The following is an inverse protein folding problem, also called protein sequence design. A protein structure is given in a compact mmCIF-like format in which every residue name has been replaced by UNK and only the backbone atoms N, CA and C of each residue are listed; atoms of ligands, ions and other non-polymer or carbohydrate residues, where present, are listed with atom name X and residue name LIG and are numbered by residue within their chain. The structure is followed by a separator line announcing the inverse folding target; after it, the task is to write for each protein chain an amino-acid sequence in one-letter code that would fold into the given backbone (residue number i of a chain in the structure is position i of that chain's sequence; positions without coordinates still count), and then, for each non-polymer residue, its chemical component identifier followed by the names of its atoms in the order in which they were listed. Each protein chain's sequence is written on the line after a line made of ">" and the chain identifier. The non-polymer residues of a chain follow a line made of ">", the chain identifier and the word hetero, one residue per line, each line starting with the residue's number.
data_IF_349166853995
#
_entry.id   IF_349166853995
#
_cell.length_a   1.000
_cell.length_b   1.000
_cell.length_c   1.000
_cell.angle_alpha   90.00
_cell.angle_beta   90.00
_cell.angle_gamma   90.00
#
_symmetry.space_group_name_H-M   'P 1'
#
loop_
_entity.id
_entity.type
_entity.pdbx_description
1 polymer ?
#
# COMPACT_ATOMS: atom_id res chain seq x y z
N UNK A 1 9.32 -17.43 7.56
CA UNK A 1 9.40 -17.99 6.70
C UNK A 1 8.39 -17.45 5.82
N UNK A 2 9.20 -16.51 4.68
CA UNK A 2 8.05 -15.02 4.02
C UNK A 2 6.99 -16.34 3.03
N UNK A 3 5.92 -16.31 3.41
CA UNK A 3 4.50 -16.84 2.38
C UNK A 3 4.79 -16.03 1.33
N UNK A 4 5.26 -16.37 0.25
CA UNK A 4 4.62 -15.15 -1.13
C UNK A 4 3.62 -15.98 -1.92
N UNK A 5 2.48 -15.12 -1.86
CA UNK A 5 1.12 -15.84 -2.70
C UNK A 5 0.98 -15.04 -4.15
N UNK A 6 0.87 -15.86 -4.94
CA UNK A 6 0.75 -15.46 -6.49
C UNK A 6 -1.02 -15.33 -7.01
N UNK A 7 -1.56 -14.59 -6.91
CA UNK A 7 -2.92 -14.63 -6.92
C UNK A 7 -3.63 -13.69 -8.25
N UNK A 8 -4.31 -13.39 -9.14
CA UNK A 8 -4.74 -12.79 -9.70
C UNK A 8 -5.79 -12.04 -8.64
N UNK A 9 -5.99 -12.48 -7.98
CA UNK A 9 -6.74 -11.85 -6.38
C UNK A 9 -6.19 -11.54 -5.29
N UNK A 10 -6.15 -11.13 -4.43
CA UNK A 10 -5.41 -10.76 -3.64
C UNK A 10 -5.55 -12.14 -2.35
N UNK A 11 -4.72 -12.71 -1.81
CA UNK A 11 -4.75 -13.77 -1.03
C UNK A 11 -5.72 -13.02 0.29
N UNK A 12 -6.43 -14.42 0.51
CA UNK A 12 -7.14 -13.86 2.01
C UNK A 12 -6.19 -13.87 2.89
N UNK A 13 -6.26 -12.06 3.20
CA UNK A 13 -5.67 -11.46 4.36
C UNK A 13 -5.83 -11.31 5.46
N UNK A 14 -5.22 -11.30 6.64
CA UNK A 14 -6.27 -11.35 8.41
C UNK A 14 -6.76 -9.78 7.98
N UNK A 15 -7.83 -10.26 9.06
CA UNK A 15 -8.22 -9.12 8.91
C UNK A 15 -7.78 -7.79 10.29
N UNK A 16 -7.23 -8.04 10.79
CA UNK A 16 -6.86 -7.18 12.11
C UNK A 16 -5.92 -6.63 11.30
N UNK A 17 -5.25 -7.33 10.37
CA UNK A 17 -3.75 -6.49 9.85
C UNK A 17 -4.08 -5.04 8.93
N UNK A 18 -3.23 -4.07 9.47
CA UNK A 18 -3.49 -3.04 8.84
C UNK A 18 -2.56 -3.12 7.12
N UNK A 19 -3.22 -2.85 5.91
CA UNK A 19 -2.91 -3.25 4.49
C UNK A 19 -1.97 -1.93 4.11
N UNK A 20 -0.97 -1.83 3.33
CA UNK A 20 -0.38 -1.12 2.71
C UNK A 20 -0.25 -1.27 1.37
N UNK A 21 -0.40 -0.47 0.67
CA UNK A 21 -0.52 -0.48 -1.20
C UNK A 21 0.45 0.29 -1.64
N UNK A 22 1.72 -0.27 -1.93
CA UNK A 22 2.80 0.33 -2.61
C UNK A 22 2.33 0.67 -4.03
N UNK A 23 2.31 1.57 -4.69
CA UNK A 23 2.49 1.62 -6.15
C UNK A 23 3.23 2.13 -7.04
N UNK A 24 3.88 0.98 -7.94
CA UNK A 24 5.15 2.26 -8.83
C UNK A 24 4.34 2.83 -9.57
N UNK A 25 5.19 4.30 -10.04
CA UNK A 25 4.93 4.85 -11.05
C UNK A 25 6.31 5.29 -12.03
N UNK A 26 5.87 5.46 -13.36
CA UNK A 26 6.79 5.96 -14.12
C UNK A 26 7.69 4.52 -14.55
N UNK A 27 6.90 3.56 -15.25
CA UNK A 27 7.66 2.43 -16.12
C UNK A 27 7.78 1.57 -15.37
N UNK A 28 7.74 1.05 -13.52
CA UNK A 28 8.19 0.12 -13.33
C UNK A 28 6.68 -1.16 -13.20
N UNK A 29 6.64 -1.97 -13.53
CA UNK A 29 5.36 -2.79 -13.84
C UNK A 29 6.43 -4.02 -13.03
N UNK A 30 5.23 -4.45 -11.65
CA UNK A 30 5.45 -5.62 -11.04
C UNK A 30 5.58 -7.03 -11.66
N UNK A 31 4.88 -7.40 -12.49
CA UNK A 31 4.91 -8.49 -13.43
C UNK A 31 6.15 -9.06 -13.69
N UNK A 32 7.03 -7.87 -14.04
CA UNK A 32 8.74 -7.82 -14.28
C UNK A 32 9.83 -7.74 -13.24
N UNK A 33 9.38 -7.44 -12.34
CA UNK A 33 10.12 -6.98 -10.90
C UNK A 33 10.26 -7.96 -10.77
N UNK A 34 11.38 -8.82 -9.98
CA UNK A 34 12.05 -9.71 -8.75
C UNK A 34 10.62 -9.84 -7.73
N UNK A 35 10.11 -10.76 -7.48
CA UNK A 35 9.38 -11.60 -6.23
C UNK A 35 9.71 -11.22 -5.15
N UNK A 36 11.16 -11.64 -4.78
CA UNK A 36 12.27 -11.39 -3.61
C UNK A 36 12.33 -9.85 -3.82
N UNK A 37 12.89 -9.39 -4.79
CA UNK A 37 13.91 -8.05 -4.79
C UNK A 37 12.87 -6.89 -4.61
N UNK A 38 11.58 -6.62 -5.30
CA UNK A 38 10.69 -5.47 -4.73
C UNK A 38 10.46 -5.22 -3.45
N UNK A 39 9.44 -6.76 -2.64
CA UNK A 39 9.59 -6.43 -1.48
C UNK A 39 10.82 -5.76 -0.44
N UNK A 40 12.39 -6.87 -0.98
CA UNK A 40 13.07 -6.31 0.09
C UNK A 40 13.57 -4.86 -0.42
N UNK A 41 13.19 -4.39 -1.53
CA UNK A 41 13.79 -2.67 -2.00
C UNK A 41 12.41 -2.01 -1.24
N UNK A 42 11.99 -2.43 -0.96
CA UNK A 42 10.30 -1.50 -0.67
C UNK A 42 10.94 -1.56 0.76
N UNK A 43 10.78 -2.57 1.56
CA UNK A 43 11.46 -2.29 3.16
C UNK A 43 12.54 -1.84 3.10
N UNK A 44 13.77 -1.83 2.45
CA UNK A 44 15.13 -0.94 2.58
C UNK A 44 14.55 0.72 2.15
N UNK A 45 13.91 1.07 1.41
CA UNK A 45 13.49 2.27 1.02
C UNK A 45 12.49 2.67 2.36
N UNK A 46 11.59 2.02 3.14
CA UNK A 46 10.81 2.35 4.54
C UNK A 46 11.99 2.40 5.71
N UNK A 47 13.25 2.00 5.29
CA UNK A 47 14.30 2.20 6.45
C UNK A 47 13.92 0.96 7.76
N UNK A 48 13.39 0.02 7.16
CA UNK A 48 13.10 -1.50 7.68
C UNK A 48 14.12 -2.65 7.98
N UNK A 49 14.61 -3.09 9.06
CA UNK A 49 14.92 -4.49 8.92
C UNK A 49 14.68 -5.70 8.93
N UNK A 50 15.49 -6.37 8.66
CA UNK A 50 14.62 -7.38 7.81
C UNK A 50 13.70 -8.42 9.38
N UNK A 51 14.26 -7.85 10.08
CA UNK A 51 13.38 -8.62 11.91
C UNK A 51 12.47 -7.73 12.00
N UNK A 52 12.22 -6.42 11.63
CA UNK A 52 10.19 -5.83 11.57
C UNK A 52 9.66 -6.62 10.65
N UNK A 53 10.21 -6.88 9.58
CA UNK A 53 9.35 -6.96 8.73
C UNK A 53 9.11 -8.49 8.48
N UNK A 54 9.41 -9.35 9.53
CA UNK A 54 9.31 -10.96 9.84
C UNK A 54 8.08 -11.18 9.44
N UNK A 55 7.03 -10.57 10.78
CA UNK A 55 5.84 -10.92 10.71
C UNK A 55 5.22 -10.53 9.15
N UNK A 56 5.40 -10.05 8.14
CA UNK A 56 4.51 -8.88 7.51
C UNK A 56 4.39 -10.23 6.40
N UNK A 57 2.85 -9.98 5.83
CA UNK A 57 2.84 -10.93 4.62
C UNK A 57 2.90 -9.71 3.35
N UNK A 58 3.47 -10.05 2.11
CA UNK A 58 3.87 -9.42 1.00
C UNK A 58 2.93 -9.98 0.15
N UNK A 59 2.41 -9.16 -0.90
CA UNK A 59 1.82 -9.73 -1.73
C UNK A 59 1.88 -9.01 -2.90
N UNK A 60 2.05 -9.48 -4.61
CA UNK A 60 2.07 -8.93 -5.78
C UNK A 60 1.16 -8.98 -6.47
N UNK A 61 0.11 -7.83 -6.98
CA UNK A 61 -0.87 -7.86 -7.72
C UNK A 61 -0.69 -6.94 -9.01
N UNK A 62 -0.49 -8.18 -9.47
CA UNK A 62 0.21 -8.01 -11.08
C UNK A 62 -0.96 -7.03 -12.15
N UNK A 63 -2.06 -7.39 -11.52
CA UNK A 63 -3.52 -6.93 -12.41
C UNK A 63 -3.27 -5.26 -12.05
N UNK A 64 -3.29 -5.23 -11.04
CA UNK A 64 -3.51 -3.58 -10.65
C UNK A 64 -2.27 -2.89 -10.64
N UNK A 65 -1.01 -3.61 -10.98
CA UNK A 65 0.48 -3.06 -10.66
C UNK A 65 0.33 -2.64 -9.52
N UNK A 66 0.20 -3.51 -8.45
CA UNK A 66 0.94 -3.20 -7.26
C UNK A 66 1.23 -4.00 -6.22
N UNK A 67 2.08 -3.50 -5.29
CA UNK A 67 2.41 -4.36 -4.28
C UNK A 67 1.48 -4.34 -2.50
N UNK A 68 1.21 -5.04 -2.06
CA UNK A 68 0.30 -5.01 -0.96
C UNK A 68 0.99 -5.67 0.52
N UNK A 69 1.21 -4.71 1.57
CA UNK A 69 2.09 -5.07 2.58
C UNK A 69 1.01 -5.48 3.66
N UNK A 70 0.88 -6.55 4.39
CA UNK A 70 -0.43 -6.40 5.26
C UNK A 70 0.94 -6.81 6.50
N UNK A 71 0.31 -6.32 7.80
CA UNK A 71 1.11 -6.25 8.90
C UNK A 71 0.22 -5.76 10.27
N UNK A 72 0.86 -6.40 11.29
CA UNK A 72 -0.31 -6.47 12.64
C UNK A 72 0.74 -5.34 13.20
N UNK A 73 1.71 -4.55 12.87
CA UNK A 73 2.28 -3.35 13.24
C UNK A 73 2.60 -1.98 13.23
N UNK A 74 1.88 -1.22 13.75
CA UNK A 74 1.46 0.25 13.14
C UNK A 74 2.43 0.87 12.91
N UNK A 75 4.03 0.67 13.84
CA UNK A 75 5.47 1.54 13.14
C UNK A 75 5.46 1.57 12.19
N UNK A 76 5.43 -0.20 11.56
CA UNK A 76 5.86 -0.03 10.50
C UNK A 76 4.81 0.29 8.89
N UNK A 77 3.47 0.25 9.48
CA UNK A 77 2.69 1.59 8.49
C UNK A 77 3.20 2.85 8.24
N UNK A 78 3.47 3.81 9.31
CA UNK A 78 4.28 5.15 8.72
C UNK A 78 5.18 4.76 8.50
N UNK A 79 6.39 4.12 8.47
CA UNK A 79 7.53 3.56 7.67
C UNK A 79 7.44 3.68 6.36
N UNK A 80 6.18 2.74 5.76
CA UNK A 80 6.34 2.56 4.81
C UNK A 80 5.57 3.95 3.97
N UNK A 81 4.56 4.30 4.43
CA UNK A 81 3.91 5.74 3.86
C UNK A 81 4.25 6.77 3.32
N UNK A 82 5.92 7.03 4.08
CA UNK A 82 6.84 8.05 3.75
C UNK A 82 7.50 7.91 2.13
N UNK A 83 7.23 6.36 2.16
CA UNK A 83 8.16 6.16 0.81
C UNK A 83 8.05 6.51 -0.89
N UNK A 84 8.35 7.34 -1.45
CA UNK A 84 8.34 7.76 -2.56
C UNK A 84 9.19 7.11 -3.33
N UNK A 85 10.03 6.71 -3.60
CA UNK A 85 11.17 5.99 -4.25
C UNK A 85 11.73 4.53 -3.67
N UNK A 86 11.41 3.36 -4.66
CA UNK A 86 12.77 2.42 -4.68
C UNK A 86 13.59 2.08 -5.42
N UNK A 87 14.74 1.33 -5.08
CA UNK A 87 15.86 1.18 -5.98
C UNK A 87 15.87 -0.38 -5.88
N UNK A 88 15.67 -1.04 -7.41
CA UNK A 88 16.01 -2.26 -7.86
C UNK A 88 17.09 -2.29 -8.78
N UNK A 89 17.69 -3.29 -9.44
CA UNK A 89 19.01 -3.47 -10.18
C UNK A 89 19.08 -3.07 -11.42
N UNK A 90 17.86 -2.64 -12.20
CA UNK A 90 17.72 -1.87 -13.02
C UNK A 90 16.99 -0.83 -13.01
N UNK A 91 16.96 0.17 -11.59
CA UNK A 91 17.55 1.71 -11.51
C UNK A 91 16.39 2.06 -10.28
N UNK A 92 16.43 3.06 -10.47
CA UNK A 92 15.39 3.61 -9.59
C UNK A 92 14.40 4.45 -9.77
N UNK A 93 13.02 4.09 -9.23
CA UNK A 93 11.65 4.30 -9.82
C UNK A 93 10.98 4.73 -8.52
N UNK A 94 10.19 5.91 -8.95
CA UNK A 94 8.99 6.15 -8.21
C UNK A 94 7.89 5.44 -7.86
N UNK A 95 7.45 5.44 -6.53
CA UNK A 95 6.30 4.56 -5.99
C UNK A 95 5.34 5.86 -4.75
N UNK A 96 3.55 5.35 -5.03
CA UNK A 96 2.90 5.85 -4.42
C UNK A 96 2.92 4.53 -2.83
N UNK A 97 3.05 5.27 -1.61
CA UNK A 97 2.56 4.53 -0.45
C UNK A 97 1.30 4.89 -0.27
N UNK A 98 0.79 3.92 0.50
CA UNK A 98 -0.86 4.79 1.25
C UNK A 98 -1.62 3.46 2.14
N UNK A 99 -1.37 3.50 3.53
CA UNK A 99 -2.59 2.35 4.04
C UNK A 99 -3.73 2.38 3.70
N UNK A 100 -4.50 1.27 3.01
CA UNK A 100 -5.20 0.62 2.61
C UNK A 100 -6.62 1.07 3.93
N UNK A 101 -7.77 1.06 3.16
CA UNK A 101 -9.07 1.71 4.46
C UNK A 101 -9.32 0.08 4.83
N UNK A 102 -9.73 0.19 5.80
CA UNK A 102 -9.70 -1.41 7.03
C UNK A 102 -11.03 -1.98 6.31
N UNK A 103 -11.17 -3.00 6.90
CA UNK A 103 -12.40 -3.77 6.45
C UNK A 103 -13.69 -3.31 6.79
N UNK A 104 -14.65 -3.40 5.68
CA UNK A 104 -16.16 -2.89 5.84
C UNK A 104 -16.03 -0.83 5.98
N UNK A 105 -14.89 -0.45 5.46
CA UNK A 105 -14.77 0.81 4.91
C UNK A 105 -14.62 0.70 3.55
N UNK A 106 -15.35 2.03 3.05
CA UNK A 106 -15.30 2.60 1.69
C UNK A 106 -14.90 3.86 1.30
N UNK A 107 -14.05 4.09 0.28
CA UNK A 107 -13.51 5.16 -0.19
C UNK A 107 -14.49 6.03 -1.18
N UNK A 108 -15.45 7.12 -0.81
CA UNK A 108 -16.48 7.26 -1.85
C UNK A 108 -15.63 9.16 -2.17
N UNK A 109 -15.97 9.01 -3.37
CA UNK A 109 -15.65 10.63 -3.72
C UNK A 109 -17.50 11.69 -3.98
N UNK A 110 -17.68 12.64 -3.57
CA UNK A 110 -18.66 13.29 -3.52
C UNK A 110 -18.29 14.56 -4.86
N UNK A 111 -18.84 14.63 -5.97
CA UNK A 111 -18.81 15.65 -7.36
C UNK A 111 -19.99 16.07 -6.82
N UNK A 112 -19.38 17.85 -7.55
CA UNK A 112 -20.68 19.00 -7.81
C UNK A 112 -20.74 19.41 -6.51
N UNK A 113 -19.96 19.28 -5.26
CA UNK A 113 -20.39 20.50 -4.08
C UNK A 113 -19.95 21.92 -4.44
N UNK A 114 -20.51 22.31 -4.28
CA UNK A 114 -20.20 24.00 -4.41
C UNK A 114 -18.68 24.43 -3.65
N UNK A 115 -18.31 24.83 -4.26
CA UNK A 115 -16.69 25.49 -3.89
C UNK A 115 -16.64 26.55 -2.75
N UNK A 116 -17.31 27.48 -2.29
CA UNK A 116 -18.03 28.22 -1.33
C UNK A 116 -18.51 27.71 -0.15
N UNK A 117 -18.62 26.11 -0.13
CA UNK A 117 -19.43 25.20 0.86
C UNK A 117 -18.23 25.42 2.15
N UNK A 118 -19.20 25.81 3.60
CA UNK A 118 -18.16 25.67 4.54
C UNK A 118 -18.20 24.23 4.86
N UNK A 119 -16.96 23.83 5.29
CA UNK A 119 -16.81 22.35 6.00
C UNK A 119 -17.87 22.11 7.13
N UNK A 120 -18.45 23.05 7.84
CA UNK A 120 -19.27 22.98 8.73
C UNK A 120 -20.85 22.37 8.34
N UNK A 121 -20.95 23.07 6.90
CA UNK A 121 -22.41 22.64 6.66
C UNK A 121 -22.35 21.54 5.66
N UNK A 122 -20.83 21.06 5.07
CA UNK A 122 -20.80 19.59 4.29
C UNK A 122 -21.09 18.87 5.61
N UNK A 123 -21.04 18.58 6.71
CA UNK A 123 -21.18 18.30 8.06
C UNK A 123 -22.29 17.61 8.24
N UNK A 124 -22.90 18.33 8.26
CA UNK A 124 -24.74 18.73 8.16
C UNK A 124 -25.37 17.93 7.36
N UNK A 125 -25.31 17.65 6.42
CA UNK A 125 -25.62 17.08 5.25
C UNK A 125 -25.01 15.36 5.10
N UNK A 126 -24.20 15.19 5.57
CA UNK A 126 -23.70 13.57 5.90
C UNK A 126 -24.39 13.43 6.90
N UNK A 127 -25.51 12.04 6.37
CA UNK A 127 -26.27 11.18 7.36
C UNK A 127 -25.78 9.96 7.32
N UNK A 128 -25.79 9.68 8.53
CA UNK A 128 -24.62 8.31 9.03
C UNK A 128 -25.87 7.10 9.44
#
# INVERSE_FOLDING_TARGET
>A
MKRLAAASRLPRLPRDYIRIIVRPRDGLHVRKASRIRLPQAVALAAALAPAETEGDIVSLNVTQNILVISTPVTKITNAHSGIRQVRIREGSYKVAAYIAAHNNTCKGVILGVNVDISDSHIQTVIVN
#
